data_IF_160835222018
#
_entry.id   IF_160835222018
#
_cell.length_a   1.000
_cell.length_b   1.000
_cell.length_c   1.000
_cell.angle_alpha   90.00
_cell.angle_beta   90.00
_cell.angle_gamma   90.00
#
_symmetry.space_group_name_H-M   'P 1'
#
loop_
_entity.id
_entity.type
_entity.pdbx_description
1 polymer ?
#
# COMPACT_ATOMS: atom_id res chain seq x y z
N UNK A 1 2.62 7.55 -11.94
CA UNK A 1 1.42 8.52 -11.83
C UNK A 1 1.18 8.38 -10.38
N UNK A 2 0.69 7.28 -9.84
CA UNK A 2 0.45 7.02 -8.19
C UNK A 2 1.70 7.35 -7.09
N UNK A 3 3.21 7.28 -7.70
CA UNK A 3 3.91 7.51 -6.83
C UNK A 3 3.68 9.15 -5.79
N UNK A 4 3.18 10.03 -6.26
CA UNK A 4 3.20 11.30 -5.57
C UNK A 4 1.92 10.67 -4.43
N UNK A 5 0.76 9.91 -4.42
CA UNK A 5 -0.15 9.58 -3.32
C UNK A 5 0.94 8.37 -2.85
N UNK A 6 1.67 7.88 -2.95
CA UNK A 6 2.20 6.81 -2.10
C UNK A 6 3.65 7.64 -1.35
N UNK A 7 4.07 8.66 -1.88
CA UNK A 7 4.70 9.41 -1.16
C UNK A 7 4.57 10.55 0.27
N UNK A 8 3.12 10.85 -0.80
CA UNK A 8 1.83 11.02 0.60
C UNK A 8 1.45 11.04 1.43
N UNK A 9 1.05 9.26 1.46
CA UNK A 9 0.77 8.83 2.57
C UNK A 9 1.95 8.04 3.72
N UNK A 10 3.39 8.36 3.15
CA UNK A 10 4.14 8.07 3.65
C UNK A 10 4.62 9.31 4.88
N UNK A 11 4.38 10.65 4.07
CA UNK A 11 4.59 11.66 4.36
C UNK A 11 3.91 12.11 5.64
N UNK A 12 2.52 11.30 6.00
CA UNK A 12 1.26 11.66 6.87
C UNK A 12 1.54 10.87 7.66
N UNK A 13 2.43 9.29 7.71
CA UNK A 13 2.55 8.98 8.77
C UNK A 13 3.94 9.48 9.51
N UNK A 14 5.05 9.95 9.13
CA UNK A 14 5.92 10.46 9.14
C UNK A 14 5.62 11.45 10.53
N UNK A 15 4.93 12.65 9.28
CA UNK A 15 4.09 13.91 10.28
C UNK A 15 3.76 13.53 11.96
N UNK A 16 3.00 12.29 11.80
CA UNK A 16 2.16 11.85 12.82
C UNK A 16 3.94 11.30 13.98
N UNK A 17 4.82 10.46 13.11
CA UNK A 17 5.96 10.26 13.84
C UNK A 17 6.61 10.96 14.89
N UNK A 18 6.85 11.93 13.70
CA UNK A 18 7.57 13.30 14.02
C UNK A 18 6.82 14.12 15.15
N UNK A 19 5.28 14.06 15.51
CA UNK A 19 4.80 15.03 16.06
C UNK A 19 4.03 16.29 15.59
N UNK A 20 4.83 16.62 14.13
CA UNK A 20 4.69 17.72 13.44
C UNK A 20 2.91 17.80 13.04
N UNK A 21 2.21 16.90 13.28
CA UNK A 21 1.03 16.69 12.67
C UNK A 21 -0.01 15.79 13.51
N UNK A 22 -1.28 16.96 13.98
CA UNK A 22 -2.33 16.57 15.38
C UNK A 22 -3.32 15.67 15.04
N UNK A 23 -3.77 15.54 13.23
CA UNK A 23 -4.28 14.77 12.61
C UNK A 23 -4.83 13.41 13.28
N UNK A 24 -5.70 12.80 13.75
CA UNK A 24 -6.42 11.56 13.71
C UNK A 24 -6.46 10.44 12.60
N UNK A 25 -6.72 10.90 11.45
CA UNK A 25 -6.61 10.36 10.06
C UNK A 25 -7.22 11.51 9.08
N UNK A 26 -6.70 11.26 7.81
CA UNK A 26 -6.37 11.61 6.57
C UNK A 26 -7.48 11.14 5.43
N UNK A 27 -8.39 11.66 5.22
CA UNK A 27 -9.68 10.72 4.56
C UNK A 27 -9.28 11.38 2.82
N UNK A 28 -9.07 10.32 2.26
CA UNK A 28 -8.65 10.59 0.28
C UNK A 28 -9.92 9.89 -0.30
N UNK A 29 -10.98 10.84 -0.95
CA UNK A 29 -11.77 10.30 -2.34
C UNK A 29 -11.71 10.23 -3.63
N UNK A 30 -11.44 9.81 -4.74
CA UNK A 30 -10.93 9.37 -6.11
C UNK A 30 -11.46 8.46 -6.73
N UNK A 31 -10.86 8.00 -8.11
CA UNK A 31 -11.31 7.38 -8.69
C UNK A 31 -10.48 6.07 -9.05
N UNK A 32 -11.46 4.82 -10.00
CA UNK A 32 -10.30 4.06 -10.02
C UNK A 32 -8.88 4.04 -10.98
N UNK A 33 -9.02 5.24 -11.81
CA UNK A 33 -7.24 5.74 -11.82
C UNK A 33 -6.61 6.18 -11.18
N UNK A 34 -6.95 6.38 -10.06
CA UNK A 34 -6.05 6.37 -9.03
C UNK A 34 -5.42 5.12 -8.15
N UNK A 35 -6.82 4.49 -7.84
CA UNK A 35 -6.31 3.30 -7.05
C UNK A 35 -5.86 1.95 -8.01
N UNK A 36 -5.71 2.04 -9.63
CA UNK A 36 -5.13 0.73 -9.44
C UNK A 36 -4.10 0.91 -10.00
N UNK A 37 -3.45 2.11 -10.40
CA UNK A 37 -1.88 2.62 -10.72
C UNK A 37 -1.39 2.43 -9.31
N UNK A 38 -2.00 2.61 -8.01
CA UNK A 38 -1.56 2.39 -7.00
C UNK A 38 -1.13 1.27 -6.38
N UNK A 39 -2.23 0.57 -6.36
CA UNK A 39 -2.32 -1.04 -6.34
C UNK A 39 -1.00 -1.85 -7.43
N UNK A 40 -1.02 -1.44 -8.14
CA UNK A 40 0.35 -1.38 -9.24
C UNK A 40 1.88 -1.02 -8.45
N UNK A 41 1.91 -0.42 -7.87
CA UNK A 41 2.91 0.16 -7.47
C UNK A 41 3.36 -0.42 -6.09
N UNK A 42 1.91 -0.67 -5.68
CA UNK A 42 2.62 -1.10 -4.18
C UNK A 42 2.46 -2.60 -4.26
N UNK A 43 2.76 -3.43 -5.70
CA UNK A 43 2.37 -4.95 -5.65
C UNK A 43 1.60 -5.60 -4.67
N UNK A 44 0.15 -4.69 -4.75
CA UNK A 44 -0.99 -6.07 -4.49
C UNK A 44 -1.54 -7.03 -4.47
N UNK A 45 -2.11 -7.63 -4.09
CA UNK A 45 -2.91 -9.07 -4.78
C UNK A 45 -3.62 -8.75 -6.40
N UNK A 46 -3.50 -9.40 -6.93
CA UNK A 46 -3.74 -9.50 -8.59
C UNK A 46 -3.19 -8.12 -9.48
N UNK A 47 -1.89 -7.36 -8.77
CA UNK A 47 -1.36 -6.23 -9.25
C UNK A 47 -0.23 -6.75 -9.00
N UNK A 48 0.60 -7.60 -9.44
CA UNK A 48 1.64 -7.68 -9.20
C UNK A 48 2.60 -8.22 -10.70
N UNK A 49 1.53 -8.67 -11.73
CA UNK A 49 2.16 -9.18 -13.10
C UNK A 49 1.43 -8.16 -14.01
N UNK A 50 2.80 -8.01 -14.66
CA UNK A 50 2.91 -7.08 -16.11
C UNK A 50 2.85 -8.14 -17.36
N UNK A 51 2.88 -7.74 -18.43
CA UNK A 51 2.47 -8.43 -19.67
C UNK A 51 3.36 -8.03 -20.43
N UNK A 52 3.82 -9.05 -21.58
CA UNK A 52 4.78 -8.52 -22.88
C UNK A 52 4.07 -8.41 -24.24
N UNK A 53 4.83 -8.11 -25.17
CA UNK A 53 4.13 -8.15 -26.78
C UNK A 53 3.85 -9.18 -27.14
N UNK A 54 4.74 -10.43 -26.98
CA UNK A 54 4.19 -11.91 -27.49
C UNK A 54 3.99 -12.78 -26.05
N UNK A 55 3.48 -11.94 -25.14
CA UNK A 55 2.70 -12.24 -24.22
C UNK A 55 1.58 -11.99 -23.85
N UNK A 56 0.42 -11.42 -24.17
CA UNK A 56 -0.57 -10.57 -23.95
C UNK A 56 -1.30 -10.47 -23.27
N UNK A 57 -2.23 -9.86 -22.47
CA UNK A 57 -3.07 -9.94 -21.11
C UNK A 57 -4.33 -11.10 -21.85
N UNK A 58 -4.87 -12.23 -21.53
CA UNK A 58 -5.43 -12.84 -21.18
C UNK A 58 -6.08 -13.16 -19.74
N UNK A 59 -6.92 -13.83 -19.33
CA UNK A 59 -7.64 -13.74 -17.77
C UNK A 59 -7.39 -15.63 -17.71
N UNK A 60 -6.51 -16.55 -18.25
CA UNK A 60 -6.06 -17.56 -18.04
C UNK A 60 -4.24 -17.16 -17.90
N UNK A 61 -3.50 -15.98 -17.94
CA UNK A 61 -2.59 -16.06 -17.98
C UNK A 61 -2.08 -14.99 -17.13
N UNK A 62 -3.18 -14.03 -16.46
CA UNK A 62 -3.00 -13.18 -15.31
C UNK A 62 -3.84 -12.85 -14.74
N UNK A 63 -3.67 -12.98 -13.31
CA UNK A 63 -4.69 -12.45 -12.21
C UNK A 63 -5.47 -10.88 -12.41
N UNK A 64 -4.92 -10.45 -12.75
CA UNK A 64 -5.91 -8.82 -12.56
C UNK A 64 -7.30 -9.38 -12.81
N UNK A 65 -7.98 -8.62 -11.83
CA UNK A 65 -9.96 -8.61 -12.61
C UNK A 65 -10.21 -6.86 -11.81
N UNK A 66 -10.72 -6.38 -12.81
CA UNK A 66 -10.80 -4.94 -12.10
C UNK A 66 -12.23 -4.81 -11.13
N UNK A 67 -12.74 -6.16 -10.67
CA UNK A 67 -13.74 -6.05 -9.57
C UNK A 67 -12.94 -6.22 -8.38
N UNK A 68 -11.81 -6.83 -8.32
CA UNK A 68 -11.15 -7.48 -7.34
C UNK A 68 -9.90 -6.31 -7.11
N UNK A 69 -9.46 -5.66 -7.78
CA UNK A 69 -8.45 -4.38 -7.86
C UNK A 69 -9.50 -2.87 -7.42
N UNK A 70 -10.48 -2.61 -8.17
CA UNK A 70 -10.86 -1.32 -8.03
C UNK A 70 -12.66 -1.42 -8.53
N UNK A 71 -13.05 -2.34 -7.44
CA UNK A 71 -14.51 -2.18 -7.26
C UNK A 71 -14.91 -0.90 -6.86
N UNK A 72 -16.46 -1.01 -7.20
CA UNK A 72 -17.21 0.22 -6.71
C UNK A 72 -16.68 0.17 -5.08
N UNK A 73 -16.33 1.29 -4.80
CA UNK A 73 -15.82 1.76 -3.38
C UNK A 73 -14.79 0.63 -2.75
N UNK A 74 -13.67 1.07 -3.70
CA UNK A 74 -12.38 0.47 -3.78
C UNK A 74 -11.35 1.10 -2.83
N UNK A 75 -10.64 0.79 -1.87
CA UNK A 75 -9.75 1.76 -0.72
C UNK A 75 -8.60 1.01 -0.02
N UNK A 76 -7.87 1.83 -0.13
CA UNK A 76 -6.48 1.39 0.84
C UNK A 76 -6.55 2.17 1.59
N UNK A 77 -6.09 1.07 3.19
CA UNK A 77 -6.25 1.93 4.40
C UNK A 77 -4.77 1.82 5.42
N UNK A 78 -4.52 3.02 5.75
CA UNK A 78 -2.75 2.27 6.21
C UNK A 78 -3.44 2.67 8.13
N UNK A 79 -3.61 1.94 8.98
CA UNK A 79 -3.61 2.21 10.65
C UNK A 79 -2.05 2.11 10.97
N UNK A 80 -1.87 3.26 11.73
CA UNK A 80 -0.97 3.60 12.06
C UNK A 80 -1.04 3.88 13.91
N UNK A 81 0.17 2.49 14.20
CA UNK A 81 0.26 1.82 16.06
C UNK A 81 1.08 2.84 16.90
N UNK A 82 1.12 3.29 18.03
CA UNK A 82 2.46 3.64 18.41
C UNK A 82 2.61 2.48 19.65
N UNK A 83 3.94 2.01 19.69
CA UNK A 83 4.57 0.97 20.52
C UNK A 83 5.86 1.65 21.07
N UNK A 84 5.43 2.01 22.30
CA UNK A 84 7.26 2.84 22.98
C UNK A 84 7.30 4.07 21.68
N UNK A 85 8.51 4.19 21.50
CA UNK A 85 9.04 5.19 20.02
C UNK A 85 8.79 4.16 19.04
N UNK A 86 8.60 3.21 18.87
CA UNK A 86 8.21 2.39 17.25
C UNK A 86 6.34 2.71 16.63
N UNK A 87 6.80 2.78 15.48
CA UNK A 87 5.53 3.50 14.63
C UNK A 87 5.03 2.24 13.74
N UNK A 88 3.95 0.78 14.30
CA UNK A 88 3.65 0.11 13.01
C UNK A 88 2.94 0.62 11.96
N UNK A 89 2.59 0.07 10.94
CA UNK A 89 1.69 -0.25 10.07
C UNK A 89 0.94 -1.20 9.55
N UNK A 90 -0.33 -1.13 9.82
CA UNK A 90 -1.06 -2.03 8.82
C UNK A 90 -2.26 -2.17 8.08
N UNK A 91 -1.65 -2.28 6.61
CA UNK A 91 -2.80 -2.19 5.54
C UNK A 91 -4.02 -3.10 5.62
N UNK A 92 -5.03 -2.17 5.12
CA UNK A 92 -6.41 -2.59 4.57
C UNK A 92 -6.50 -2.58 2.92
N UNK A 93 -6.89 -3.81 2.71
CA UNK A 93 -7.09 -2.99 0.94
C UNK A 93 -8.47 -3.70 0.72
N UNK A 94 -9.35 -2.88 0.78
CA UNK A 94 -11.05 -3.68 0.38
C UNK A 94 -11.34 -4.02 1.38
N UNK A 95 -10.82 -3.01 2.89
CA UNK A 95 -10.99 -3.29 4.01
C UNK A 95 -10.67 -4.98 4.50
N UNK A 96 -9.69 -5.70 3.97
CA UNK A 96 -8.87 -7.24 3.99
C UNK A 96 -7.57 -6.97 4.49
N UNK A 97 -7.75 -7.27 5.52
CA UNK A 97 -5.74 -7.25 6.16
C UNK A 97 -4.93 -7.84 5.24
N UNK A 98 -3.98 -7.02 4.58
CA UNK A 98 -3.13 -7.20 3.13
C UNK A 98 -1.80 -7.23 3.68
N UNK A 99 -1.01 -7.83 3.32
CA UNK A 99 0.44 -7.75 3.53
C UNK A 99 1.05 -6.81 2.34
N UNK A 100 2.40 -5.91 2.90
CA UNK A 100 2.96 -5.69 1.60
C UNK A 100 3.95 -6.61 1.08
N UNK A 101 4.31 -5.12 0.42
CA UNK A 101 4.59 -6.17 -1.57
C UNK A 101 6.16 -6.92 -0.62
N UNK A 102 6.60 -8.05 -1.47
CA UNK A 102 7.61 -8.78 -1.56
C UNK A 102 8.86 -7.90 -1.47
N UNK A 103 9.60 -8.06 -0.34
CA UNK A 103 10.81 -7.36 -0.02
C UNK A 103 10.79 -6.36 1.51
N UNK A 104 9.33 -6.40 1.97
CA UNK A 104 8.97 -5.88 3.44
C UNK A 104 8.72 -6.50 4.17
N UNK A 105 9.89 -6.73 5.27
CA UNK A 105 9.28 -7.42 6.27
C UNK A 105 8.54 -7.38 7.73
N UNK A 106 7.62 -8.26 7.68
CA UNK A 106 6.82 -7.65 9.02
C UNK A 106 7.24 -7.82 10.40
N UNK A 107 7.33 -7.55 11.52
CA UNK A 107 7.47 -7.55 12.65
C UNK A 107 8.02 -8.99 13.16
N UNK A 108 6.90 -9.98 12.73
CA UNK A 108 7.29 -10.73 13.22
C UNK A 108 6.87 -11.89 12.19
N UNK A 109 7.20 -13.65 11.94
CA UNK A 109 6.67 -14.58 11.18
C UNK A 109 5.09 -14.40 10.89
N UNK A 110 4.69 -14.42 9.61
CA UNK A 110 3.26 -14.61 9.81
C UNK A 110 2.60 -12.79 10.03
N UNK A 111 3.29 -11.94 10.25
CA UNK A 111 2.57 -10.44 10.71
C UNK A 111 2.35 -9.72 9.36
N UNK A 112 1.46 -9.28 9.79
CA UNK A 112 1.31 -8.11 8.47
C UNK A 112 0.77 -6.57 9.11
N UNK A 113 1.62 -6.39 10.32
CA UNK A 113 2.49 -5.32 10.80
C UNK A 113 3.84 -5.33 10.85
N UNK A 114 4.08 -3.70 10.19
CA UNK A 114 5.35 -3.48 9.43
C UNK A 114 5.86 -2.42 10.42
N UNK A 115 7.32 -2.39 10.87
CA UNK A 115 7.67 -0.84 11.32
C UNK A 115 7.67 0.18 10.19
N UNK A 116 7.68 1.66 10.43
CA UNK A 116 7.53 2.66 9.54
C UNK A 116 8.95 2.73 8.82
N UNK A 117 9.90 2.31 9.24
CA UNK A 117 11.04 2.46 8.82
C UNK A 117 11.13 1.34 7.99
N UNK A 118 10.85 0.65 7.92
CA UNK A 118 11.20 -1.14 7.42
C UNK A 118 10.25 -0.67 5.85
N UNK A 119 9.32 -0.05 6.12
CA UNK A 119 8.28 0.13 5.03
C UNK A 119 8.81 1.44 4.12
N UNK A 120 9.53 2.20 4.75
CA UNK A 120 10.27 3.06 4.16
C UNK A 120 11.50 2.62 3.04
N UNK A 121 12.07 1.24 4.13
CA UNK A 121 13.47 1.11 3.21
C UNK A 121 12.97 0.27 2.37
N UNK A 122 11.68 -0.84 2.32
CA UNK A 122 11.60 -1.30 1.06
C UNK A 122 10.72 -0.92 -0.30
N UNK A 123 10.35 0.22 0.77
CA UNK A 123 9.43 1.31 -0.73
C UNK A 123 11.22 2.29 -1.25
N UNK A 124 12.25 2.09 -0.38
CA UNK A 124 13.26 2.66 -1.46
C UNK A 124 13.40 3.95 -1.30
N UNK A 125 12.48 4.52 -0.46
CA UNK A 125 12.69 6.12 0.25
C UNK A 125 13.79 6.33 1.40
N UNK A 126 14.60 5.62 1.68
CA UNK A 126 15.70 5.72 2.55
C UNK A 126 16.59 6.30 1.91
N UNK A 127 17.36 7.59 2.38
CA UNK A 127 18.50 8.22 1.76
C UNK A 127 19.39 7.59 1.79
#
# INVERSE_FOLDING_TARGET
>A
MAGVLLDDLFKKAEAKRDGTSDLGAELRFTHAEEIIPLAALMGLPESTQGVTEEQPFTYATNPWRGSDVAPLGANVQWDLYRKGNSYLVRMLYNEKETAFKAGCVPVSKGSKFYDLDELERCFGRTN
#
